data_IF_300994645005
#
_entry.id   IF_300994645005
#
_cell.length_a   1.000
_cell.length_b   1.000
_cell.length_c   1.000
_cell.angle_alpha   90.00
_cell.angle_beta   90.00
_cell.angle_gamma   90.00
#
_symmetry.space_group_name_H-M   'P 1'
#
loop_
_entity.id
_entity.type
_entity.pdbx_description
1 polymer ?
#
# COMPACT_ATOMS: atom_id res chain seq x y z
N UNK A 1 -9.88 -18.08 21.40
CA UNK A 1 -10.88 -17.41 20.39
C UNK A 1 -10.08 -16.25 19.44
N UNK A 2 -11.06 -16.32 18.27
CA UNK A 2 -10.44 -15.43 17.73
C UNK A 2 -10.76 -14.25 18.39
N UNK A 3 -10.52 -13.01 17.76
CA UNK A 3 -11.09 -11.52 18.45
C UNK A 3 -12.22 -10.84 17.62
N UNK A 4 -12.85 -12.29 16.86
CA UNK A 4 -14.53 -11.14 16.36
C UNK A 4 -14.75 -12.25 16.17
N UNK A 5 -16.29 -11.96 16.19
CA UNK A 5 -17.48 -12.90 16.35
C UNK A 5 -18.23 -13.10 15.28
N UNK A 6 -18.60 -11.62 14.42
CA UNK A 6 -19.20 -11.83 13.15
C UNK A 6 -18.84 -10.94 12.17
N UNK A 7 -18.35 -11.39 10.82
CA UNK A 7 -17.29 -11.16 10.06
C UNK A 7 -18.29 -11.28 8.45
N UNK A 8 -17.59 -10.35 7.97
CA UNK A 8 -18.31 -10.22 6.42
C UNK A 8 -16.86 -10.52 5.56
N UNK A 9 -16.93 -11.40 4.89
CA UNK A 9 -15.64 -12.23 4.17
C UNK A 9 -16.72 -11.04 2.53
N UNK A 10 -15.76 -10.18 2.09
CA UNK A 10 -15.89 -9.39 0.96
C UNK A 10 -14.84 -9.21 -0.11
N UNK A 11 -15.19 -10.26 -1.36
CA UNK A 11 -14.94 -10.49 -2.15
C UNK A 11 -15.08 -10.14 -4.24
N UNK A 12 -14.22 -9.80 -4.68
CA UNK A 12 -14.46 -9.51 -5.61
C UNK A 12 -14.51 -10.35 -6.88
N UNK A 13 -15.67 -11.26 -7.55
CA UNK A 13 -15.86 -11.77 -8.00
C UNK A 13 -15.32 -12.16 -9.48
N UNK A 14 -15.08 -11.07 -10.08
CA UNK A 14 -14.16 -10.87 -11.38
C UNK A 14 -12.58 -11.18 -11.31
N UNK A 15 -12.08 -10.65 -10.35
CA UNK A 15 -10.57 -10.56 -10.47
C UNK A 15 -10.10 -12.25 -10.40
N UNK A 16 -8.96 -12.48 -11.23
CA UNK A 16 -8.46 -13.92 -11.16
C UNK A 16 -9.30 -14.88 -12.12
N UNK A 17 -8.33 -16.19 -12.42
CA UNK A 17 -8.72 -16.91 -13.60
C UNK A 17 -10.05 -17.23 -13.55
N UNK A 18 -10.68 -17.88 -12.45
CA UNK A 18 -11.71 -18.98 -12.35
C UNK A 18 -12.83 -18.78 -11.38
N UNK A 19 -13.75 -18.39 -11.97
CA UNK A 19 -14.84 -17.72 -11.24
C UNK A 19 -15.58 -19.10 -10.26
N UNK A 20 -16.26 -19.98 -10.86
CA UNK A 20 -16.46 -21.25 -9.76
C UNK A 20 -15.53 -21.63 -9.11
N UNK A 21 -13.80 -21.53 -9.02
CA UNK A 21 -12.99 -22.30 -8.09
C UNK A 21 -13.33 -21.16 -6.54
N UNK A 22 -13.35 -19.66 -7.07
CA UNK A 22 -13.88 -18.58 -6.67
C UNK A 22 -14.45 -18.68 -5.17
N UNK A 23 -15.85 -19.19 -5.69
CA UNK A 23 -17.25 -19.64 -4.86
C UNK A 23 -17.01 -20.90 -4.06
N UNK A 24 -15.54 -21.67 -4.34
CA UNK A 24 -15.75 -22.70 -3.44
C UNK A 24 -14.22 -22.13 -2.49
N UNK A 25 -13.57 -21.78 -3.14
CA UNK A 25 -12.48 -21.30 -2.51
C UNK A 25 -13.19 -19.86 -1.08
N UNK A 26 -14.20 -19.32 -1.34
CA UNK A 26 -14.86 -18.30 -0.14
C UNK A 26 -15.68 -19.55 0.98
N UNK A 27 -16.70 -20.84 0.25
CA UNK A 27 -17.31 -21.06 0.98
C UNK A 27 -15.95 -21.90 1.86
N UNK A 28 -14.93 -22.39 1.75
CA UNK A 28 -13.95 -23.21 2.80
C UNK A 28 -13.53 -22.49 3.62
N UNK A 29 -13.40 -20.85 3.33
CA UNK A 29 -13.05 -19.88 4.35
C UNK A 29 -14.04 -19.57 5.01
N UNK A 30 -14.84 -19.37 4.76
CA UNK A 30 -16.34 -19.65 5.50
C UNK A 30 -16.66 -20.61 6.44
N UNK A 31 -16.02 -21.69 6.09
CA UNK A 31 -16.22 -23.19 7.18
C UNK A 31 -15.19 -22.84 7.84
N UNK A 32 -13.85 -22.50 7.59
CA UNK A 32 -13.02 -22.26 8.69
C UNK A 32 -13.19 -21.57 9.79
N UNK A 33 -13.94 -20.06 9.05
CA UNK A 33 -14.06 -19.38 10.44
C UNK A 33 -15.60 -19.55 11.34
N UNK A 34 -16.40 -20.35 10.01
CA UNK A 34 -17.71 -20.88 11.12
C UNK A 34 -17.37 -22.08 12.51
N UNK A 35 -16.35 -23.10 12.18
CA UNK A 35 -16.02 -24.14 13.15
C UNK A 35 -15.50 -23.51 13.92
N UNK A 36 -14.83 -22.10 14.10
CA UNK A 36 -14.06 -21.44 15.38
C UNK A 36 -15.17 -20.46 15.82
N UNK A 37 -16.38 -20.47 15.46
CA UNK A 37 -17.39 -20.11 16.27
C UNK A 37 -18.30 -18.92 15.71
N UNK A 38 -17.53 -18.42 14.59
CA UNK A 38 -17.26 -16.70 13.78
C UNK A 38 -19.08 -17.29 13.39
N UNK A 39 -19.83 -15.74 13.42
CA UNK A 39 -20.98 -15.90 12.60
C UNK A 39 -20.19 -15.33 10.96
N UNK A 40 -20.59 -16.25 9.75
CA UNK A 40 -19.75 -15.33 8.62
C UNK A 40 -20.60 -15.07 7.42
N UNK A 41 -20.98 -13.90 7.22
CA UNK A 41 -21.57 -13.10 5.96
C UNK A 41 -20.23 -13.51 4.81
N UNK A 42 -20.56 -13.96 3.60
CA UNK A 42 -19.81 -14.04 2.69
C UNK A 42 -20.66 -12.96 1.43
N UNK A 43 -19.76 -12.04 0.71
CA UNK A 43 -20.44 -11.42 -0.29
C UNK A 43 -19.91 -10.67 -1.43
N UNK A 44 -20.37 -11.13 -2.48
CA UNK A 44 -19.46 -10.61 -3.48
C UNK A 44 -19.44 -8.68 -3.69
N UNK A 45 -18.59 -8.50 -4.37
CA UNK A 45 -18.52 -6.62 -4.39
C UNK A 45 -19.49 -6.67 -5.77
N UNK A 46 -20.38 -5.68 -5.60
CA UNK A 46 -21.37 -5.14 -6.67
C UNK A 46 -21.09 -4.81 -7.79
N UNK A 47 -20.26 -3.55 -7.76
CA UNK A 47 -19.44 -3.29 -9.19
C UNK A 47 -18.23 -2.45 -8.35
N UNK A 48 -17.00 -1.92 -8.92
CA UNK A 48 -15.32 -1.10 -8.85
C UNK A 48 -16.04 -0.12 -7.96
N UNK A 49 -15.63 -0.29 -6.83
CA UNK A 49 -15.52 0.92 -5.70
C UNK A 49 -16.64 1.06 -5.03
N UNK A 50 -17.57 -0.15 -5.24
CA UNK A 50 -18.57 -0.46 -4.32
C UNK A 50 -18.73 -1.33 -2.85
N UNK A 51 -17.00 -1.45 -2.63
CA UNK A 51 -16.64 -2.50 -1.47
C UNK A 51 -16.00 -1.68 -0.45
N UNK A 52 -15.98 -0.32 -0.49
CA UNK A 52 -16.19 0.18 0.95
C UNK A 52 -17.37 0.83 1.25
N UNK A 53 -18.60 0.86 0.82
CA UNK A 53 -19.76 0.76 1.10
C UNK A 53 -20.96 -0.24 1.73
N UNK A 54 -20.35 -1.44 0.94
CA UNK A 54 -20.54 -2.44 1.47
C UNK A 54 -19.99 -3.07 2.67
N UNK A 55 -18.40 -2.57 3.08
CA UNK A 55 -18.50 -2.86 4.53
C UNK A 55 -18.59 -1.91 5.42
N UNK A 56 -19.01 -0.67 4.96
CA UNK A 56 -19.81 0.04 6.14
C UNK A 56 -21.18 -0.14 6.39
N UNK A 57 -21.91 -1.36 5.28
CA UNK A 57 -23.22 -1.27 5.73
C UNK A 57 -23.08 -2.37 6.62
N UNK A 58 -22.07 -3.68 5.95
CA UNK A 58 -22.14 -5.06 6.95
C UNK A 58 -21.56 -4.15 8.96
N UNK A 59 -20.71 -3.37 8.70
CA UNK A 59 -20.71 -2.83 10.40
C UNK A 59 -22.05 -2.32 10.63
N UNK A 60 -22.61 -1.80 10.47
CA UNK A 60 -23.72 -0.90 10.83
C UNK A 60 -24.67 -2.23 10.99
N UNK A 61 -24.61 -2.77 10.27
CA UNK A 61 -25.39 -4.25 10.63
C UNK A 61 -24.94 -5.36 11.44
N UNK A 62 -23.67 -5.45 12.81
CA UNK A 62 -23.45 -5.48 13.42
C UNK A 62 -21.94 -6.43 13.14
N UNK A 63 -21.23 -6.43 12.39
CA UNK A 63 -19.99 -7.08 11.61
C UNK A 63 -19.37 -6.47 12.75
N UNK A 64 -18.50 -7.38 13.23
CA UNK A 64 -17.21 -6.64 13.98
C UNK A 64 -15.83 -6.85 12.87
N UNK A 65 -15.91 -7.34 12.30
CA UNK A 65 -15.07 -7.79 11.32
C UNK A 65 -14.87 -7.49 9.79
N UNK A 66 -14.13 -6.85 9.00
CA UNK A 66 -14.49 -7.02 7.71
C UNK A 66 -12.69 -7.74 6.84
N UNK A 67 -13.11 -8.61 5.49
CA UNK A 67 -11.97 -9.54 5.26
C UNK A 67 -12.39 -9.01 4.50
N UNK A 68 -10.99 -8.09 3.60
CA UNK A 68 -11.07 -8.43 2.06
C UNK A 68 -9.97 -9.13 1.69
N UNK A 69 -11.42 -9.89 0.58
CA UNK A 69 -11.14 -11.60 0.19
C UNK A 69 -10.46 -10.99 -1.45
N UNK A 70 -9.24 -10.57 -1.88
CA UNK A 70 -8.50 -9.83 -3.45
C UNK A 70 -7.30 -9.99 -3.24
N UNK A 71 -6.70 -9.01 -3.87
CA UNK A 71 -5.83 -8.31 -4.49
C UNK A 71 -5.73 -7.46 -3.89
N UNK A 72 -4.33 -6.39 -4.44
CA UNK A 72 -4.47 -4.60 -3.92
C UNK A 72 -5.92 -3.89 -3.92
N UNK A 73 -5.97 -4.09 -5.41
CA UNK A 73 -7.26 -2.74 -5.20
C UNK A 73 -8.31 -3.41 -4.38
N UNK A 74 -8.75 -4.55 -4.34
CA UNK A 74 -10.02 -4.94 -3.13
C UNK A 74 -9.79 -4.22 -1.23
N UNK A 75 -8.66 -4.61 -1.17
CA UNK A 75 -7.62 -4.47 -0.01
C UNK A 75 -7.96 -2.74 -0.25
N UNK A 76 -8.22 -1.82 -0.97
CA UNK A 76 -7.47 -0.59 -1.13
C UNK A 76 -9.36 0.38 -1.36
N UNK A 77 -10.09 -0.37 -1.84
CA UNK A 77 -11.15 -0.22 -1.37
C UNK A 77 -12.03 -0.91 -0.28
N UNK A 78 -11.66 -1.46 0.23
CA UNK A 78 -12.60 -2.50 1.73
C UNK A 78 -12.04 -1.16 2.52
N UNK A 79 -10.83 -0.58 2.50
CA UNK A 79 -9.98 0.33 3.57
C UNK A 79 -11.13 1.59 3.47
N UNK A 80 -11.50 2.19 2.69
CA UNK A 80 -12.15 3.21 2.25
C UNK A 80 -13.69 3.23 3.42
N UNK A 81 -14.11 2.02 2.91
CA UNK A 81 -15.04 1.77 4.33
C UNK A 81 -14.54 1.47 5.61
N UNK A 82 -13.88 1.09 5.84
CA UNK A 82 -13.25 0.82 7.23
C UNK A 82 -12.35 2.02 7.75
N UNK A 83 -11.90 2.72 7.21
CA UNK A 83 -11.17 3.97 7.76
C UNK A 83 -11.97 4.66 8.93
N UNK A 84 -11.11 4.65 9.85
CA UNK A 84 -11.74 5.55 11.14
C UNK A 84 -13.38 4.67 11.91
N UNK A 85 -13.14 3.30 11.21
CA UNK A 85 -14.57 2.41 12.11
C UNK A 85 -13.51 1.51 13.18
N UNK A 86 -14.56 1.25 14.57
CA UNK A 86 -14.36 0.09 15.24
C UNK A 86 -13.84 -1.17 14.73
N UNK A 87 -14.05 -1.36 13.71
CA UNK A 87 -14.34 -2.96 13.28
C UNK A 87 -13.16 -3.08 12.95
N UNK A 88 -12.85 -4.39 12.65
CA UNK A 88 -11.67 -5.16 12.37
C UNK A 88 -11.03 -5.65 11.54
N UNK A 89 -10.16 -5.13 10.49
CA UNK A 89 -9.98 -5.22 9.17
C UNK A 89 -8.59 -6.54 9.02
N UNK A 90 -9.11 -7.66 8.28
CA UNK A 90 -8.54 -8.51 7.78
C UNK A 90 -8.00 -9.01 6.54
N UNK A 91 -7.30 -9.07 6.15
CA UNK A 91 -6.85 -9.32 4.52
C UNK A 91 -6.61 -11.23 4.11
N UNK A 92 -6.99 -11.30 2.82
CA UNK A 92 -7.14 -12.75 2.71
C UNK A 92 -6.67 -12.31 1.01
N UNK A 93 -5.47 -13.03 0.67
CA UNK A 93 -4.77 -12.99 -0.53
C UNK A 93 -5.50 -13.43 -1.72
N UNK A 94 -5.78 -13.07 -2.54
CA UNK A 94 -6.52 -13.94 -3.88
C UNK A 94 -6.20 -13.30 -5.23
N UNK A 95 -5.48 -12.15 -5.15
CA UNK A 95 -4.51 -11.53 -6.06
C UNK A 95 -2.83 -11.56 -6.12
N UNK A 96 -2.77 -10.92 -7.23
CA UNK A 96 -1.17 -11.61 -7.62
C UNK A 96 -0.21 -10.58 -7.00
N UNK A 97 -0.32 -9.30 -6.64
CA UNK A 97 0.18 -8.67 -6.34
C UNK A 97 0.30 -8.76 -3.93
N UNK A 98 -0.95 -8.45 -3.56
CA UNK A 98 -1.16 -9.01 -2.05
C UNK A 98 -0.09 -8.37 -1.07
N UNK A 99 0.68 -6.97 -1.67
CA UNK A 99 1.49 -6.44 -0.90
C UNK A 99 1.33 -6.40 0.43
N UNK A 100 -0.23 -5.80 0.81
CA UNK A 100 -0.57 -5.76 2.76
C UNK A 100 -0.77 -7.43 3.27
N UNK A 101 -0.72 -8.32 2.06
CA UNK A 101 -0.28 -9.64 2.68
C UNK A 101 0.44 -10.01 2.75
N UNK A 102 1.77 -9.59 2.18
CA UNK A 102 3.36 -10.02 2.58
C UNK A 102 3.81 -9.55 3.44
N UNK A 103 2.70 -7.69 3.94
CA UNK A 103 3.81 -7.18 4.89
C UNK A 103 3.49 -8.22 6.54
N UNK A 104 2.49 -8.34 6.66
CA UNK A 104 1.21 -9.16 7.27
C UNK A 104 2.20 -10.92 7.65
N UNK A 105 2.65 -11.25 6.80
CA UNK A 105 3.11 -12.59 6.51
C UNK A 105 2.17 -13.63 6.18
N UNK A 106 0.96 -13.43 5.87
CA UNK A 106 0.06 -14.17 5.63
C UNK A 106 0.41 -14.82 3.79
N UNK A 107 0.97 -15.91 4.06
CA UNK A 107 1.86 -17.01 3.39
C UNK A 107 1.09 -18.07 2.77
N UNK A 108 1.20 -18.89 1.65
CA UNK A 108 0.35 -20.43 1.18
C UNK A 108 -1.06 -19.51 0.35
N UNK A 109 -2.02 -20.01 0.44
CA UNK A 109 -2.82 -20.24 -0.27
C UNK A 109 -3.94 -19.34 1.05
N UNK A 110 -5.49 -19.12 -0.12
CA UNK A 110 -5.76 -18.29 1.17
C UNK A 110 -6.77 -19.13 2.07
N UNK A 111 -7.10 -20.56 2.04
CA UNK A 111 -7.48 -21.04 2.83
C UNK A 111 -6.32 -21.17 4.21
N UNK A 112 -5.19 -21.23 3.79
CA UNK A 112 -4.02 -20.99 5.01
C UNK A 112 -4.26 -19.90 5.60
N UNK A 113 -4.17 -19.08 5.25
CA UNK A 113 -4.11 -17.07 5.32
C UNK A 113 -5.64 -17.14 6.58
N UNK A 114 -6.68 -17.52 5.82
CA UNK A 114 -7.76 -17.73 6.90
C UNK A 114 -7.50 -18.08 8.42
N UNK A 115 -7.03 -19.37 8.06
CA UNK A 115 -7.01 -20.23 9.51
C UNK A 115 -5.77 -19.35 10.47
N UNK A 116 -4.74 -18.62 9.84
CA UNK A 116 -3.68 -17.86 10.16
C UNK A 116 -4.40 -16.69 11.06
N UNK A 117 -5.52 -15.55 10.14
CA UNK A 117 -6.15 -14.96 10.65
C UNK A 117 -6.87 -15.18 12.18
N UNK A 118 -7.22 -16.25 12.30
CA UNK A 118 -8.01 -16.58 13.68
C UNK A 118 -6.87 -16.45 14.92
N UNK A 119 -6.32 -16.50 14.45
CA UNK A 119 -4.42 -16.38 15.70
C UNK A 119 -4.21 -14.91 15.78
N UNK A 120 -4.52 -13.83 15.03
CA UNK A 120 -4.06 -12.88 14.22
C UNK A 120 -4.53 -11.57 16.06
N UNK A 121 -3.98 -10.60 16.81
CA UNK A 121 -4.46 -9.97 17.29
C UNK A 121 -4.83 -8.58 16.96
N UNK A 122 -5.70 -7.91 16.98
CA UNK A 122 -6.42 -6.76 16.79
C UNK A 122 -5.55 -5.66 17.36
N UNK A 123 -4.88 -4.49 16.45
CA UNK A 123 -4.00 -3.70 16.91
C UNK A 123 -4.23 -2.36 15.99
N UNK A 124 -4.30 -1.19 16.50
CA UNK A 124 -5.11 0.16 16.34
C UNK A 124 -3.62 0.40 15.28
N UNK A 125 -3.98 1.11 14.24
CA UNK A 125 -2.82 1.51 13.31
C UNK A 125 -2.83 2.77 12.73
N UNK A 126 -1.99 3.29 12.36
CA UNK A 126 -2.13 5.05 11.58
C UNK A 126 -2.28 4.62 10.02
N UNK A 127 -3.05 5.52 9.35
CA UNK A 127 -3.22 5.26 8.09
C UNK A 127 -2.63 6.65 7.42
N UNK A 128 -2.28 6.15 5.94
CA UNK A 128 -1.38 7.51 5.05
C UNK A 128 -2.98 7.79 4.76
N UNK A 129 -3.29 9.38 4.55
CA UNK A 129 -4.23 10.24 4.00
C UNK A 129 -3.44 10.57 2.69
N UNK A 130 -4.45 10.62 1.73
CA UNK A 130 -4.05 11.40 0.43
C UNK A 130 -5.16 12.17 0.33
N UNK A 131 -4.95 13.07 -0.44
CA UNK A 131 -5.89 14.53 -0.98
C UNK A 131 -5.13 14.75 -2.19
N UNK A 132 -6.38 15.09 -3.59
CA UNK A 132 -5.52 14.77 -5.11
C UNK A 132 -7.13 15.16 -5.64
N UNK A 133 -7.19 16.10 -6.36
CA UNK A 133 -8.14 16.77 -7.33
C UNK A 133 -9.88 16.43 -6.58
N UNK A 134 -9.57 17.12 -5.06
CA UNK A 134 -10.43 17.66 -4.62
C UNK A 134 -11.47 16.12 -3.63
N UNK A 135 -10.54 14.85 -3.96
CA UNK A 135 -10.76 13.76 -3.87
C UNK A 135 -9.43 13.22 -2.23
N UNK A 136 -10.39 12.23 -1.23
CA UNK A 136 -9.46 11.89 -0.15
C UNK A 136 -9.55 10.69 -0.34
N UNK A 137 -8.51 10.00 -0.16
CA UNK A 137 -8.58 8.59 -0.30
C UNK A 137 -7.21 8.10 1.62
N UNK A 138 -7.50 7.15 1.84
CA UNK A 138 -6.69 5.88 2.86
C UNK A 138 -5.78 5.43 1.80
N UNK A 139 -4.92 5.04 2.28
CA UNK A 139 -3.48 3.93 2.29
C UNK A 139 -3.14 3.11 3.36
N UNK A 140 -2.82 2.12 2.88
CA UNK A 140 -1.64 1.58 3.77
C UNK A 140 -0.60 0.62 3.40
N UNK A 141 -0.50 1.04 1.84
CA UNK A 141 1.08 0.48 1.58
C UNK A 141 1.73 1.85 1.36
N UNK A 142 1.65 2.49 0.57
CA UNK A 142 2.42 3.50 0.27
C UNK A 142 1.38 4.45 -1.02
N UNK A 143 1.75 5.56 -1.13
CA UNK A 143 1.16 6.40 -2.11
C UNK A 143 2.32 7.34 -2.45
N UNK A 144 2.02 7.90 -3.78
CA UNK A 144 3.15 8.87 -4.62
C UNK A 144 3.09 9.18 -5.31
N UNK A 145 3.86 10.19 -6.14
CA UNK A 145 3.96 11.42 -7.40
C UNK A 145 5.03 10.97 -8.57
N UNK A 146 4.92 11.29 -9.29
CA UNK A 146 5.62 11.16 -10.02
C UNK A 146 5.89 9.82 -10.90
N UNK A 147 7.01 9.29 -11.16
CA UNK A 147 7.79 8.00 -12.42
C UNK A 147 6.83 7.04 -11.97
N UNK A 148 7.41 6.38 -10.58
CA UNK A 148 6.33 4.96 -10.29
C UNK A 148 4.53 5.06 -10.62
N UNK A 149 3.74 6.75 -10.24
CA UNK A 149 2.94 6.86 -10.79
C UNK A 149 2.49 6.69 -12.03
N UNK A 150 3.31 7.28 -13.08
CA UNK A 150 3.40 6.99 -14.50
C UNK A 150 3.07 5.58 -15.13
N UNK A 151 4.40 5.01 -14.44
CA UNK A 151 4.21 3.47 -14.76
C UNK A 151 3.60 2.77 -14.19
N UNK A 152 2.69 2.78 -13.52
CA UNK A 152 1.14 2.42 -12.71
C UNK A 152 0.29 2.76 -13.99
N UNK A 153 0.17 3.85 -14.15
CA UNK A 153 -0.67 4.55 -15.37
C UNK A 153 -0.37 4.26 -16.80
N UNK A 154 0.44 3.59 -17.62
CA UNK A 154 1.55 2.79 -18.45
C UNK A 154 0.75 1.60 -18.73
N UNK A 155 0.76 0.95 -17.61
CA UNK A 155 0.85 -0.81 -17.12
C UNK A 155 -0.52 -0.79 -17.02
N UNK A 156 -1.65 -0.27 -16.39
CA UNK A 156 -2.78 -0.24 -16.35
C UNK A 156 -3.57 -0.02 -18.28
N UNK A 157 -2.97 1.04 -18.38
CA UNK A 157 -3.71 1.18 -19.99
C UNK A 157 -3.27 0.11 -20.76
N UNK A 158 -2.12 -0.83 -20.84
CA UNK A 158 -1.72 -1.63 -21.80
C UNK A 158 -2.19 -3.21 -21.00
N UNK A 159 -2.21 -3.62 -19.85
CA UNK A 159 -2.70 -4.97 -18.89
C UNK A 159 -4.58 -4.92 -19.90
N UNK A 160 -4.67 -4.19 -20.18
CA UNK A 160 -6.09 -4.31 -21.33
C UNK A 160 -5.71 -4.52 -22.47
N UNK A 161 -4.35 -4.99 -23.06
CA UNK A 161 -4.26 -4.86 -24.61
C UNK A 161 -3.58 -7.23 -24.46
N UNK A 162 -3.84 -7.22 -23.44
CA UNK A 162 -3.09 -8.57 -23.18
C UNK A 162 -1.23 -8.18 -23.33
N UNK A 163 -0.67 -8.19 -21.93
CA UNK A 163 0.93 -8.83 -21.58
C UNK A 163 1.19 -8.44 -19.93
N UNK A 164 1.29 -9.56 -19.33
CA UNK A 164 1.26 -10.25 -18.14
C UNK A 164 2.50 -9.28 -17.17
N UNK A 165 2.88 -9.59 -15.89
CA UNK A 165 4.15 -9.46 -15.26
C UNK A 165 5.11 -8.61 -16.27
N UNK A 166 5.73 -9.73 -17.63
CA UNK A 166 6.98 -8.86 -18.26
C UNK A 166 6.54 -7.92 -19.06
N UNK A 167 5.13 -7.49 -19.12
CA UNK A 167 4.84 -6.21 -19.48
C UNK A 167 5.20 -4.77 -18.58
N UNK A 168 4.83 -4.85 -17.42
CA UNK A 168 5.37 -4.15 -16.57
C UNK A 168 6.60 -3.86 -16.25
N UNK A 169 7.68 -4.80 -16.19
CA UNK A 169 9.08 -4.48 -15.87
C UNK A 169 9.64 -3.85 -17.20
N UNK A 170 9.49 -4.18 -18.38
CA UNK A 170 9.52 -3.30 -19.64
C UNK A 170 9.26 -2.59 -19.89
N UNK A 171 8.09 -1.89 -19.22
CA UNK A 171 7.44 -0.35 -19.30
C UNK A 171 8.44 0.33 -18.21
N UNK A 172 8.86 -0.22 -17.04
CA UNK A 172 9.88 0.56 -15.88
C UNK A 172 10.88 0.41 -16.74
N UNK A 173 11.64 -0.41 -17.23
CA UNK A 173 12.53 -0.09 -18.15
C UNK A 173 13.03 1.29 -19.29
N UNK A 174 11.69 0.94 -19.83
CA UNK A 174 11.35 1.97 -20.82
C UNK A 174 11.43 3.77 -20.43
N UNK A 175 10.69 3.48 -19.01
CA UNK A 175 10.34 5.03 -18.47
C UNK A 175 11.69 5.67 -17.70
N UNK A 176 12.77 4.11 -17.36
CA UNK A 176 14.42 4.66 -16.76
C UNK A 176 14.70 5.25 -17.84
N UNK A 177 14.58 5.10 -19.26
CA UNK A 177 15.60 5.42 -20.35
C UNK A 177 14.79 6.56 -20.76
N UNK A 178 13.39 7.19 -20.90
CA UNK A 178 12.95 7.70 -21.97
C UNK A 178 11.71 8.69 -21.50
N UNK A 179 11.63 8.85 -20.07
CA UNK A 179 10.76 9.64 -19.05
C UNK A 179 11.77 10.88 -19.30
N UNK A 180 11.02 11.99 -19.32
CA UNK A 180 11.40 13.53 -18.84
C UNK A 180 10.84 13.49 -17.53
N UNK A 181 12.09 13.85 -16.13
CA UNK A 181 11.74 13.43 -15.21
C UNK A 181 11.63 15.33 -14.82
N UNK A 182 9.90 15.49 -14.68
CA UNK A 182 9.91 16.58 -14.36
C UNK A 182 9.90 17.12 -12.40
N UNK A 183 11.31 18.07 -12.31
CA UNK A 183 11.44 18.22 -10.95
C UNK A 183 9.63 19.45 -10.72
N UNK A 184 9.13 18.94 -9.17
CA UNK A 184 8.47 19.59 -8.23
C UNK A 184 8.70 19.83 -6.66
N UNK A 185 8.35 20.86 -6.26
CA UNK A 185 8.73 21.59 -5.04
C UNK A 185 7.74 20.71 -4.02
N UNK A 186 8.38 20.19 -2.82
CA UNK A 186 7.84 19.57 -1.96
C UNK A 186 8.01 20.29 -0.43
N UNK A 187 7.52 20.65 0.60
CA UNK A 187 7.10 20.69 1.58
C UNK A 187 7.11 19.72 2.23
N UNK A 188 7.83 19.18 3.41
CA UNK A 188 7.37 18.28 4.30
C UNK A 188 7.42 18.73 5.99
N UNK A 189 7.03 18.21 6.49
CA UNK A 189 6.99 18.15 8.07
C UNK A 189 7.32 17.20 8.84
N UNK A 190 8.87 16.75 8.90
CA UNK A 190 9.27 15.68 9.73
C UNK A 190 8.77 15.45 10.49
N UNK A 191 8.98 13.78 11.70
CA UNK A 191 8.18 13.37 12.28
C UNK A 191 8.51 14.25 13.95
N UNK A 192 9.88 14.86 13.64
CA UNK A 192 9.80 15.89 14.41
C UNK A 192 9.26 17.09 14.59
N UNK A 193 8.54 17.92 13.90
CA UNK A 193 7.90 19.25 13.74
C UNK A 193 8.66 19.92 12.89
N UNK A 194 9.93 19.59 12.00
CA UNK A 194 10.53 20.59 11.23
C UNK A 194 10.18 20.41 10.30
N UNK A 195 9.82 21.76 9.58
CA UNK A 195 9.35 21.93 8.06
C UNK A 195 10.97 22.67 6.99
N UNK A 196 10.66 21.17 5.94
CA UNK A 196 11.81 21.37 5.11
C UNK A 196 11.27 21.71 3.76
N UNK A 197 11.74 22.32 2.77
CA UNK A 197 11.77 22.74 1.82
C UNK A 197 12.51 22.06 1.41
N UNK A 198 12.49 21.22 -0.41
CA UNK A 198 13.09 20.56 -1.15
C UNK A 198 12.41 20.31 -2.76
N UNK A 199 12.85 19.88 -3.47
CA UNK A 199 12.75 19.58 -5.18
C UNK A 199 12.87 18.07 -5.39
N UNK A 200 11.68 17.60 -6.01
CA UNK A 200 11.87 16.20 -5.78
C UNK A 200 11.38 15.57 -7.53
N UNK A 201 11.61 14.43 -8.11
CA UNK A 201 11.28 14.25 -9.31
C UNK A 201 10.40 12.76 -8.88
N UNK A 202 10.92 12.13 -8.01
CA UNK A 202 9.57 11.14 -7.49
C UNK A 202 9.57 11.19 -6.23
N UNK A 203 8.65 10.74 -5.44
CA UNK A 203 7.88 10.93 -4.22
C UNK A 203 7.10 9.64 -3.83
N UNK A 204 7.91 8.92 -3.17
CA UNK A 204 6.95 7.79 -2.75
C UNK A 204 6.69 8.11 -0.94
N UNK A 205 5.61 8.09 -0.41
CA UNK A 205 5.64 7.45 0.89
C UNK A 205 5.07 6.47 1.53
N UNK A 206 5.65 5.67 2.78
CA UNK A 206 5.61 4.21 2.73
C UNK A 206 5.50 3.96 4.27
N UNK A 207 4.19 2.97 4.14
CA UNK A 207 4.11 2.21 5.53
C UNK A 207 4.33 1.14 5.38
N UNK A 208 4.29 -0.13 4.78
CA UNK A 208 4.90 -1.51 5.22
C UNK A 208 6.51 -1.87 4.65
N UNK A 209 7.00 -2.35 5.49
CA UNK A 209 8.51 -2.85 5.75
C UNK A 209 8.62 -3.33 4.39
N UNK A 210 8.40 -4.22 3.17
CA UNK A 210 8.16 -4.94 2.32
C UNK A 210 7.14 -4.82 1.57
N UNK A 211 7.51 -4.64 0.15
CA UNK A 211 6.42 -5.08 -1.25
C UNK A 211 6.53 -6.57 -1.27
N UNK A 212 7.24 -7.50 -0.67
CA UNK A 212 6.94 -8.82 -1.51
C UNK A 212 7.78 -8.70 -2.66
N UNK A 213 7.31 -10.08 -3.65
CA UNK A 213 7.64 -10.39 -4.62
C UNK A 213 8.70 -10.36 -5.19
N UNK A 214 9.18 -9.47 -6.42
CA UNK A 214 10.51 -8.67 -6.81
C UNK A 214 11.17 -8.02 -5.67
N UNK A 215 10.43 -7.14 -5.46
CA UNK A 215 10.87 -5.92 -4.32
C UNK A 215 10.86 -6.54 -2.88
N UNK A 216 10.60 -7.85 -2.30
CA UNK A 216 11.53 -7.86 -1.45
C UNK A 216 12.38 -7.48 -0.39
N UNK A 217 13.32 -7.14 -1.34
CA UNK A 217 14.63 -6.88 -0.56
C UNK A 217 14.52 -5.15 -0.57
N UNK A 218 13.81 -4.48 -0.95
CA UNK A 218 13.49 -3.09 -0.73
C UNK A 218 12.84 -2.91 0.26
N UNK A 219 13.55 -2.35 1.33
CA UNK A 219 13.57 -2.20 2.86
C UNK A 219 13.71 -0.61 3.01
N UNK A 220 12.96 -0.05 2.90
CA UNK A 220 13.04 1.44 3.26
C UNK A 220 12.73 2.00 4.99
N UNK A 221 12.79 0.74 5.49
CA UNK A 221 12.71 1.37 7.58
C UNK A 221 11.14 1.98 7.79
N UNK A 222 10.13 1.72 6.83
CA UNK A 222 8.76 1.99 7.14
C UNK A 222 8.20 0.59 7.80
N UNK A 223 6.96 0.89 9.08
CA UNK A 223 6.45 0.28 9.48
C UNK A 223 4.96 1.06 9.44
N UNK A 224 3.40 0.05 9.57
CA UNK A 224 2.79 0.02 9.89
C UNK A 224 2.24 0.54 11.27
N UNK A 225 3.31 -0.30 12.17
CA UNK A 225 3.05 0.34 13.55
C UNK A 225 3.62 1.84 13.96
N UNK A 226 3.89 2.21 12.80
CA UNK A 226 4.54 3.73 12.95
C UNK A 226 3.52 4.66 12.52
N UNK A 227 3.79 6.03 13.33
CA UNK A 227 2.77 7.08 13.89
C UNK A 227 3.62 7.79 12.49
N UNK A 228 3.79 7.89 11.55
CA UNK A 228 4.92 8.63 10.56
C UNK A 228 4.84 7.85 9.07
N UNK A 229 5.28 8.29 7.80
CA UNK A 229 5.41 8.49 6.78
C UNK A 229 6.93 8.23 6.69
N UNK A 230 7.08 6.96 5.63
CA UNK A 230 8.59 7.05 5.25
C UNK A 230 8.62 7.36 3.66
N UNK A 231 9.22 8.70 3.92
CA UNK A 231 9.32 9.32 2.53
C UNK A 231 10.46 8.91 1.48
N UNK A 232 10.45 8.83 0.58
CA UNK A 232 11.54 8.15 -0.34
C UNK A 232 11.87 9.27 -1.59
N UNK A 233 12.67 9.87 -1.47
CA UNK A 233 12.47 11.30 -2.27
C UNK A 233 13.31 11.24 -3.51
N UNK A 234 13.60 11.01 -4.32
CA UNK A 234 14.70 11.08 -5.83
C UNK A 234 14.87 12.45 -6.16
N UNK A 235 15.91 13.32 -6.06
CA UNK A 235 16.51 14.22 -6.06
C UNK A 235 16.98 14.49 -7.86
N UNK A 236 17.61 13.83 -8.08
CA UNK A 236 18.93 13.89 -9.34
C UNK A 236 17.99 12.74 -10.33
N UNK A 237 18.22 13.42 -11.75
CA UNK A 237 17.76 12.11 -12.73
C UNK A 237 19.32 11.56 -13.14
N UNK A 238 20.01 11.43 -12.67
CA UNK A 238 21.52 10.32 -12.87
C UNK A 238 20.74 9.43 -13.02
N UNK A 239 20.62 8.43 -14.10
CA UNK A 239 20.31 7.48 -14.84
C UNK A 239 21.06 5.68 -14.32
N UNK A 240 22.56 6.58 -14.27
CA UNK A 240 22.96 5.03 -13.32
C UNK A 240 23.50 4.94 -12.01
N UNK A 241 22.37 6.20 -11.37
CA UNK A 241 21.93 5.77 -9.90
C UNK A 241 20.52 5.18 -9.93
N UNK A 242 19.99 5.75 -10.58
CA UNK A 242 18.33 5.13 -10.91
C UNK A 242 18.65 3.30 -11.31
N UNK A 243 19.21 3.63 -12.28
CA UNK A 243 19.38 1.62 -12.52
C UNK A 243 20.38 0.71 -11.24
N UNK A 244 20.99 1.75 -10.59
CA UNK A 244 21.80 1.05 -9.17
C UNK A 244 20.71 0.74 -8.57
N UNK A 245 19.66 1.58 -7.87
CA UNK A 245 18.57 1.75 -6.82
C UNK A 245 17.69 0.91 -7.32
N UNK A 246 17.49 0.62 -9.11
CA UNK A 246 16.40 -0.38 -9.19
C UNK A 246 17.05 -1.88 -9.02
N UNK A 247 18.26 -2.21 -9.71
CA UNK A 247 19.16 -3.47 -9.13
C UNK A 247 19.61 -3.72 -8.21
N UNK A 248 19.81 -2.88 -6.85
CA UNK A 248 19.67 -2.89 -5.17
C UNK A 248 18.00 -3.74 -4.95
N UNK A 249 17.48 -2.59 -5.03
CA UNK A 249 15.87 -2.97 -4.88
C UNK A 249 15.24 -4.97 -5.08
N UNK A 250 15.70 -5.25 -6.04
CA UNK A 250 15.56 -6.45 -6.72
C UNK A 250 16.55 -7.41 -6.39
N UNK A 251 17.72 -7.12 -5.95
CA UNK A 251 18.81 -8.58 -6.05
C UNK A 251 19.05 -8.26 -4.46
N UNK A 252 18.74 -7.42 -3.80
CA UNK A 252 19.15 -6.80 -2.08
C UNK A 252 21.13 -7.06 -2.26
N UNK A 253 21.95 -7.07 -3.37
CA UNK A 253 23.40 -7.00 -3.77
C UNK A 253 24.04 -5.40 -3.45
N UNK A 254 23.56 -4.90 -2.04
CA UNK A 254 24.46 -3.79 -1.26
C UNK A 254 23.58 -3.57 -0.19
N UNK A 255 23.60 -3.16 0.65
CA UNK A 255 23.26 -2.16 1.89
C UNK A 255 22.72 -0.90 1.14
N UNK A 256 21.75 -0.56 1.31
CA UNK A 256 21.65 0.96 1.40
C UNK A 256 22.51 2.27 1.99
N UNK A 257 23.44 1.07 2.75
CA UNK A 257 24.01 1.99 3.99
C UNK A 257 25.11 3.28 2.66
N UNK A 258 25.56 3.81 3.55
CA UNK A 258 25.76 5.08 2.45
C UNK A 258 25.21 6.37 1.75
N UNK A 259 24.04 6.26 1.40
CA UNK A 259 22.70 6.94 0.65
C UNK A 259 22.76 8.10 1.42
N UNK A 260 23.04 8.07 2.77
CA UNK A 260 22.47 9.36 3.70
C UNK A 260 22.99 10.34 3.68
N UNK A 261 24.18 10.78 2.87
CA UNK A 261 24.87 12.10 2.64
C UNK A 261 23.75 12.91 2.12
N UNK A 262 24.49 14.42 2.68
CA UNK A 262 23.47 15.12 2.50
C UNK A 262 22.77 15.52 0.90
N UNK A 263 24.08 15.11 0.04
CA UNK A 263 24.10 15.30 -1.63
C UNK A 263 23.81 14.01 -2.15
N UNK A 264 22.63 13.16 -1.53
CA UNK A 264 22.28 11.97 -1.96
C UNK A 264 21.47 12.05 -2.89
N UNK A 265 21.12 10.98 -4.11
CA UNK A 265 20.86 11.37 -5.03
C UNK A 265 18.89 11.06 -4.61
N UNK A 266 18.87 10.12 -3.78
CA UNK A 266 18.06 9.30 -2.77
C UNK A 266 17.73 9.70 -1.52
N UNK A 267 16.75 10.61 -0.89
CA UNK A 267 17.12 10.52 0.49
C UNK A 267 15.81 9.58 0.96
N UNK A 268 15.40 9.56 2.25
CA UNK A 268 15.02 8.22 3.06
C UNK A 268 14.25 9.82 4.55
N UNK A 269 13.29 10.29 4.61
CA UNK A 269 12.72 11.00 5.58
C UNK A 269 11.68 10.64 6.53
N UNK A 270 11.39 10.73 7.78
CA UNK A 270 10.72 10.11 8.19
C UNK A 270 9.23 11.46 8.60
N UNK A 271 8.05 11.09 8.17
CA UNK A 271 7.64 12.66 8.09
C UNK A 271 6.09 12.24 8.73
N UNK A 272 5.45 13.45 9.05
CA UNK A 272 4.05 13.54 9.22
C UNK A 272 2.90 13.98 8.50
N UNK A 273 3.97 14.88 7.35
CA UNK A 273 3.29 15.36 5.73
C UNK A 273 3.95 15.66 4.91
N UNK A 274 3.27 15.37 3.85
CA UNK A 274 4.38 16.23 2.73
C UNK A 274 3.32 16.82 1.52
N UNK A 275 4.07 18.15 1.32
CA UNK A 275 2.90 18.73 0.48
C UNK A 275 3.37 19.02 -1.04
N UNK A 276 3.11 18.49 -2.21
CA UNK A 276 3.75 18.41 -3.44
C UNK A 276 2.79 19.27 -4.08
N UNK A 277 3.60 20.64 -4.61
CA UNK A 277 2.90 21.76 -5.00
C UNK A 277 3.20 21.87 -6.47
N UNK A 278 2.39 22.13 -7.64
CA UNK A 278 2.55 21.77 -9.18
C UNK A 278 2.15 22.88 -9.63
N UNK A 279 3.07 23.43 -10.35
CA UNK A 279 1.87 24.72 -11.19
C UNK A 279 0.98 24.01 -12.05
N UNK A 280 0.36 24.99 -12.34
CA UNK A 280 -1.22 24.09 -13.58
C UNK A 280 -0.87 23.60 -14.57
N UNK A 281 -0.01 24.26 -14.79
CA UNK A 281 0.57 23.96 -16.77
C UNK A 281 1.32 23.01 -16.79
N UNK A 282 1.80 22.23 -15.28
CA UNK A 282 2.46 20.98 -15.49
C UNK A 282 2.01 19.69 -14.60
N UNK A 283 0.95 20.49 -13.68
CA UNK A 283 -0.27 19.14 -12.91
C UNK A 283 -0.59 18.17 -13.73
N UNK A 284 -0.65 17.68 -15.15
CA UNK A 284 -1.49 16.85 -15.85
C UNK A 284 -0.14 16.22 -16.57
N UNK A 285 1.17 16.18 -15.68
CA UNK A 285 2.05 15.62 -16.14
C UNK A 285 2.80 14.61 -15.39
N UNK A 286 2.56 15.00 -13.88
CA UNK A 286 2.72 14.21 -12.60
C UNK A 286 1.32 13.82 -11.79
N UNK A 287 1.43 12.84 -11.88
CA UNK A 287 0.29 11.58 -11.17
C UNK A 287 0.58 11.25 -10.03
N UNK A 288 -0.42 10.90 -9.94
CA UNK A 288 -0.91 10.46 -8.41
C UNK A 288 -1.21 9.19 -8.20
N UNK A 289 -0.60 8.20 -7.54
CA UNK A 289 -0.99 6.74 -6.99
C UNK A 289 -1.07 6.96 -5.17
N UNK A 290 -2.26 5.69 -5.13
CA UNK A 290 -2.10 5.24 -3.52
C UNK A 290 -2.60 3.89 -3.86
N UNK A 291 -1.73 2.96 -3.32
CA UNK A 291 -1.74 1.74 -3.02
C UNK A 291 -1.98 0.65 -4.42
N UNK A 292 -1.34 1.22 -5.31
CA UNK A 292 -1.66 1.23 -6.62
C UNK A 292 -2.75 1.81 -7.63
N UNK A 293 -3.30 2.49 -7.09
CA UNK A 293 -4.54 3.17 -7.62
C UNK A 293 -4.61 4.34 -8.37
N UNK A 294 -4.60 4.75 -9.49
CA UNK A 294 -4.22 6.02 -9.83
C UNK A 294 -5.55 6.90 -9.03
N UNK A 295 -5.04 8.35 -8.33
CA UNK A 295 -5.99 9.31 -8.20
C UNK A 295 -6.15 10.61 -8.88
N UNK A 296 -5.36 11.03 -9.76
CA UNK A 296 -5.20 11.69 -10.46
C UNK A 296 -3.48 12.46 -10.80
N UNK A 297 -4.31 13.62 -11.29
CA UNK A 297 -2.93 14.68 -11.49
C UNK A 297 -2.73 15.13 -10.09
N UNK A 298 -1.31 15.95 -9.91
CA UNK A 298 -0.95 16.63 -8.83
C UNK A 298 -1.56 17.86 -8.70
N UNK A 299 -1.93 19.17 -7.97
CA UNK A 299 -0.95 18.82 -6.68
C UNK A 299 -1.79 18.10 -5.97
N UNK A 300 -0.57 17.38 -4.56
CA UNK A 300 -1.44 16.62 -3.64
C UNK A 300 -0.71 16.58 -2.24
N UNK A 301 -1.43 16.51 -1.54
CA UNK A 301 -1.11 16.61 0.22
C UNK A 301 -1.03 14.74 0.93
N UNK A 302 -0.24 14.63 1.17
CA UNK A 302 -0.39 13.26 1.73
C UNK A 302 0.57 13.68 3.40
N UNK A 303 -0.64 12.59 4.63
CA UNK A 303 -0.62 12.88 5.78
C UNK A 303 -0.22 11.20 6.29
N UNK A 304 0.06 11.34 7.74
CA UNK A 304 -0.19 10.24 8.35
C UNK A 304 -1.98 10.95 9.05
N UNK A 305 -2.44 9.53 9.76
CA UNK A 305 -4.07 9.72 10.45
C UNK A 305 -3.70 9.15 12.02
N UNK A 306 -3.07 9.46 12.81
CA UNK A 306 -3.16 8.45 13.81
C UNK A 306 -4.16 7.67 13.95
N UNK A 307 -4.64 6.12 14.32
CA UNK A 307 -5.39 5.60 15.37
C UNK A 307 -6.65 5.67 14.68
N UNK A 308 -6.55 4.93 12.93
CA UNK A 308 -7.12 5.09 12.01
C UNK A 308 -7.90 3.50 11.52
N UNK A 309 -7.25 2.79 11.99
CA UNK A 309 -7.61 1.54 11.14
C UNK A 309 -7.51 0.30 12.40
N UNK A 310 -8.49 -0.57 12.65
CA UNK A 310 -7.93 -1.65 13.61
C UNK A 310 -7.63 -2.97 12.73
N UNK A 311 -6.53 -3.11 12.56
CA UNK A 311 -5.75 -4.51 11.45
C UNK A 311 -5.73 -5.44 12.29
N UNK A 312 -6.16 -6.63 11.88
CA UNK A 312 -5.67 -8.41 12.43
C UNK A 312 -4.09 -7.83 11.69
N UNK A 313 -3.33 -8.08 12.71
CA UNK A 313 -1.77 -8.57 12.36
C UNK A 313 -1.15 -9.50 13.14
N UNK A 314 -0.07 -10.05 12.78
CA UNK A 314 0.29 -11.46 13.34
C UNK A 314 1.06 -11.74 15.02
N UNK A 315 0.74 -12.23 15.73
CA UNK A 315 1.30 -11.83 17.15
C UNK A 315 2.48 -12.30 17.57
N UNK A 316 3.43 -12.78 15.98
CA UNK A 316 5.28 -12.56 16.28
C UNK A 316 5.73 -11.51 16.98
N UNK A 317 6.31 -11.79 17.81
CA UNK A 317 7.53 -10.46 18.57
C UNK A 317 8.50 -10.08 17.62
N UNK A 318 8.58 -10.56 16.77
CA UNK A 318 9.86 -9.89 15.55
C UNK A 318 8.68 -9.59 14.26
N UNK A 319 7.44 -9.47 14.09
CA UNK A 319 6.57 -8.17 13.52
C UNK A 319 6.82 -6.88 14.24
N UNK A 320 6.28 -6.82 15.81
CA UNK A 320 5.92 -5.80 16.97
C UNK A 320 7.24 -5.43 17.16
N UNK A 321 8.78 -6.10 17.23
CA UNK A 321 9.91 -5.63 17.99
C UNK A 321 11.06 -5.51 17.00
N UNK A 322 10.95 -4.95 15.63
CA UNK A 322 11.91 -5.46 14.82
C UNK A 322 12.64 -3.84 14.93
N UNK A 323 13.79 -3.76 15.80
CA UNK A 323 14.35 -1.92 15.46
C UNK A 323 14.75 -1.09 14.69
N UNK A 324 13.42 0.00 14.66
CA UNK A 324 13.38 0.62 13.26
C UNK A 324 15.29 1.22 14.03
N UNK A 325 15.59 1.19 12.88
CA UNK A 325 17.09 2.13 12.99
C UNK A 325 16.52 3.52 12.24
N UNK A 326 16.46 4.10 13.50
CA UNK A 326 16.27 5.18 13.71
C UNK A 326 17.57 6.19 13.14
N UNK A 327 18.10 6.23 12.38
CA UNK A 327 19.22 6.93 11.79
C UNK A 327 18.40 8.33 11.13
N UNK A 328 18.47 9.43 12.19
CA UNK A 328 17.98 10.22 11.70
C UNK A 328 18.64 11.19 10.95
N UNK A 329 18.78 11.70 9.72
CA UNK A 329 19.25 12.41 8.33
C UNK A 329 18.72 13.79 8.64
N UNK A 330 20.32 14.67 9.19
CA UNK A 330 20.05 15.96 9.46
C UNK A 330 20.11 16.42 7.64
N UNK A 331 19.09 17.04 7.74
CA UNK A 331 19.14 17.79 6.54
C UNK A 331 19.31 19.22 6.40
#
# INVERSE_FOLDING_TARGET
>A
MPAFHKALLLFNPVSGAHLELRSTTMRRIAEIFQRSGVEVIAQATHARGSAGDQARAAISEGCDAVFACGGDGTVFEVLQGMAKSSAMMGVIPLGTGNVLAHDLRLTGNSERAAAQLLSFAPHRISLGRIETGGHTRFFTVAAGVGVHAELLYRANARAKQSGGHLAYYSQGARLLFRHAFVPFPVEITTSEGKAVETTALELVAMRVRSFGGPLRHWKPGSSLLSDDLRLVLLRNSNRAHMLRYTLQALTGLAPFDGLEKEDADLSFVSAKSVLCRVPEVRAAQLRVQADGELLGPAPTRIEIVPDALTLLIPPEAGWIGGPLTTQSVSL
#
